data_IF_390075007337
#
_entry.id   IF_390075007337
#
_cell.length_a   1.000
_cell.length_b   1.000
_cell.length_c   1.000
_cell.angle_alpha   90.00
_cell.angle_beta   90.00
_cell.angle_gamma   90.00
#
_symmetry.space_group_name_H-M   'P 1'
#
loop_
_entity.id
_entity.type
_entity.pdbx_description
1 polymer ?
#
# COMPACT_ATOMS: atom_id res chain seq x y z
N UNK A 1 44.88 -7.97 10.22
CA UNK A 1 43.95 -7.18 10.86
C UNK A 1 42.84 -7.57 9.43
N UNK A 2 41.58 -8.01 9.47
CA UNK A 2 40.44 -8.37 8.89
C UNK A 2 39.81 -7.04 8.67
N UNK A 3 39.68 -6.49 8.02
CA UNK A 3 38.34 -5.08 8.24
C UNK A 3 37.11 -5.52 7.96
N UNK A 4 36.65 -7.28 7.72
CA UNK A 4 35.16 -7.07 7.10
C UNK A 4 34.59 -8.17 7.90
N UNK A 5 35.46 -8.12 9.46
CA UNK A 5 34.69 -9.67 9.80
C UNK A 5 34.79 -9.17 11.49
N UNK A 6 33.76 -8.09 11.39
CA UNK A 6 33.95 -8.02 13.01
C UNK A 6 32.18 -8.24 13.84
N UNK A 7 31.82 -8.20 12.49
CA UNK A 7 30.13 -8.84 13.25
C UNK A 7 29.07 -9.98 12.40
N UNK A 8 29.47 -10.94 12.89
CA UNK A 8 28.49 -11.83 12.38
C UNK A 8 27.41 -11.36 12.56
N UNK A 9 26.17 -10.96 11.86
CA UNK A 9 24.19 -11.04 12.18
C UNK A 9 24.34 -8.99 11.54
N UNK A 10 24.75 -8.46 11.09
CA UNK A 10 24.69 -7.13 10.77
C UNK A 10 24.51 -7.04 9.42
N UNK A 11 24.19 -7.65 8.76
CA UNK A 11 23.68 -7.56 6.84
C UNK A 11 22.50 -6.90 7.52
N UNK A 12 23.11 -5.39 6.67
CA UNK A 12 21.65 -4.50 6.11
C UNK A 12 21.02 -4.50 5.12
N UNK A 13 19.38 -4.40 5.78
CA UNK A 13 18.14 -4.52 4.94
C UNK A 13 18.25 -4.32 3.51
N UNK A 14 18.11 -5.44 2.53
CA UNK A 14 17.58 -4.76 1.25
C UNK A 14 16.89 -4.56 0.57
N UNK A 15 16.36 -3.33 -0.18
CA UNK A 15 14.86 -2.89 -0.26
C UNK A 15 14.26 -3.25 -1.50
N UNK A 16 15.00 -4.21 -2.22
CA UNK A 16 14.70 -5.27 -3.24
C UNK A 16 13.70 -6.23 -2.30
N UNK A 17 14.37 -6.50 -1.48
CA UNK A 17 13.19 -8.15 -1.01
C UNK A 17 12.24 -7.72 -0.42
N UNK A 18 11.05 -7.33 -0.78
CA UNK A 18 9.56 -7.22 -0.53
C UNK A 18 8.57 -7.89 -0.75
N UNK A 19 7.33 -8.07 -0.26
CA UNK A 19 6.26 -8.24 -0.35
C UNK A 19 5.01 -7.65 -0.20
N UNK A 20 3.77 -7.37 -0.76
CA UNK A 20 2.72 -6.27 -0.30
C UNK A 20 1.12 -7.81 -0.36
N UNK A 21 0.93 -7.64 0.43
CA UNK A 21 -0.62 -8.21 0.20
C UNK A 21 -1.93 -7.72 0.52
N UNK A 22 -2.54 -7.91 -0.44
CA UNK A 22 -4.05 -7.45 -0.44
C UNK A 22 -5.08 -8.15 -0.36
N UNK A 23 -5.80 -8.85 0.86
CA UNK A 23 -6.66 -9.30 0.63
C UNK A 23 -8.06 -9.24 0.18
N UNK A 24 -8.55 -7.89 0.01
CA UNK A 24 -9.60 -7.02 -0.81
C UNK A 24 -9.57 -7.50 -2.50
N UNK A 25 -8.38 -7.54 -3.11
CA UNK A 25 -7.87 -8.34 -4.08
C UNK A 25 -8.23 -10.01 -4.29
N UNK A 26 -7.97 -10.60 -3.12
CA UNK A 26 -8.12 -12.12 -3.44
C UNK A 26 -10.47 -12.42 -3.50
N UNK A 27 -10.76 -11.80 -2.49
CA UNK A 27 -12.03 -11.74 -2.70
C UNK A 27 -12.96 -11.37 -4.32
N UNK A 28 -12.36 -10.66 -5.10
CA UNK A 28 -13.04 -10.38 -5.71
C UNK A 28 -12.53 -10.73 -7.22
N UNK A 29 -11.84 -11.98 -6.96
CA UNK A 29 -11.56 -12.41 -8.16
C UNK A 29 -12.58 -13.88 -8.76
N UNK A 30 -13.71 -14.39 -7.40
CA UNK A 30 -14.04 -15.56 -8.00
C UNK A 30 -13.24 -16.96 -7.55
N UNK A 31 -14.22 -17.56 -7.54
CA UNK A 31 -13.43 -19.15 -6.58
C UNK A 31 -11.96 -19.66 -7.57
N UNK A 32 -12.01 -18.89 -8.35
CA UNK A 32 -10.83 -19.73 -9.19
C UNK A 32 -9.49 -19.28 -9.13
N UNK A 33 -9.13 -18.57 -8.42
CA UNK A 33 -7.96 -18.44 -8.70
C UNK A 33 -6.81 -19.18 -7.06
N UNK A 34 -6.01 -19.41 -7.58
CA UNK A 34 -5.12 -19.83 -6.44
C UNK A 34 -5.22 -19.35 -5.28
N UNK A 35 -5.55 -19.98 -4.30
CA UNK A 35 -5.64 -19.23 -3.07
C UNK A 35 -4.24 -19.29 -2.23
N UNK A 36 -4.13 -17.69 -2.03
CA UNK A 36 -3.23 -16.85 -1.57
C UNK A 36 -1.88 -16.49 -2.80
N UNK A 37 -3.43 -16.08 -3.99
CA UNK A 37 -2.23 -15.02 -4.66
C UNK A 37 -1.67 -13.80 -4.17
N UNK A 38 -0.62 -14.06 -3.34
CA UNK A 38 0.10 -12.65 -3.08
C UNK A 38 0.30 -11.77 -4.02
N UNK A 39 -0.11 -10.60 -4.20
CA UNK A 39 0.20 -9.25 -5.27
C UNK A 39 1.85 -9.20 -5.16
N UNK A 40 2.56 -10.27 -5.15
CA UNK A 40 4.23 -9.82 -4.40
C UNK A 40 5.01 -9.88 -6.05
N UNK A 41 4.07 -10.43 -7.04
CA UNK A 41 4.75 -10.34 -8.78
C UNK A 41 4.49 -8.76 -9.24
N UNK A 42 3.83 -7.85 -8.94
CA UNK A 42 3.25 -6.80 -9.61
C UNK A 42 3.76 -5.67 -9.09
N UNK A 43 3.56 -5.78 -7.49
CA UNK A 43 4.28 -4.95 -6.51
C UNK A 43 5.77 -4.41 -7.41
N UNK A 44 5.65 -2.98 -7.83
CA UNK A 44 7.13 -2.99 -8.49
C UNK A 44 7.96 -1.67 -7.18
N UNK A 45 6.88 -1.10 -6.71
CA UNK A 45 7.00 0.03 -5.59
C UNK A 45 6.69 0.02 -4.59
N UNK A 46 7.05 0.26 -2.88
CA UNK A 46 5.95 0.78 -2.16
C UNK A 46 7.00 1.46 -1.26
N UNK A 47 5.75 2.42 -0.45
CA UNK A 47 6.49 3.45 0.34
C UNK A 47 6.14 2.61 1.46
N UNK A 48 6.97 2.91 2.56
CA UNK A 48 6.93 2.27 4.18
C UNK A 48 5.90 3.80 4.71
N UNK A 49 4.85 3.22 5.59
CA UNK A 49 4.40 4.25 6.44
C UNK A 49 5.19 5.40 6.92
N UNK A 50 4.95 6.14 6.74
CA UNK A 50 5.91 7.71 7.62
C UNK A 50 4.82 8.24 8.34
N UNK A 51 5.40 8.71 9.57
CA UNK A 51 4.77 10.11 10.42
C UNK A 51 5.43 10.74 10.29
N UNK A 52 4.20 12.56 10.49
CA UNK A 52 5.16 13.46 11.36
C UNK A 52 4.31 13.54 12.44
N UNK A 53 5.30 14.07 13.50
CA UNK A 53 5.07 15.11 14.61
C UNK A 53 4.72 16.10 15.14
N UNK A 54 3.35 16.28 14.94
CA UNK A 54 3.08 18.30 15.08
C UNK A 54 3.94 18.72 16.38
N UNK A 55 4.20 19.76 15.85
CA UNK A 55 4.31 21.09 17.25
C UNK A 55 3.44 21.85 17.85
N UNK A 56 3.24 22.68 18.67
CA UNK A 56 2.51 23.38 19.86
C UNK A 56 4.05 24.46 20.02
N UNK A 57 4.21 25.92 19.68
CA UNK A 57 5.08 26.83 20.36
C UNK A 57 3.95 27.07 21.89
N UNK A 58 4.77 27.72 22.32
CA UNK A 58 4.29 28.32 23.89
C UNK A 58 5.23 29.56 23.90
N UNK A 59 4.72 30.95 24.05
CA UNK A 59 6.17 31.70 24.12
C UNK A 59 5.93 32.29 25.18
N UNK A 60 6.72 32.78 26.19
CA UNK A 60 6.52 33.45 27.74
C UNK A 60 7.88 34.38 27.66
N UNK A 61 7.72 35.66 27.35
CA UNK A 61 8.83 36.81 27.34
C UNK A 61 9.33 36.69 25.71
N UNK A 62 10.76 36.43 26.66
CA UNK A 62 12.20 36.28 25.67
C UNK A 62 12.32 34.58 25.48
N UNK A 63 11.03 33.54 25.96
CA UNK A 63 11.73 32.26 25.61
C UNK A 63 10.37 31.76 25.01
N UNK A 64 10.73 30.73 24.07
CA UNK A 64 9.96 30.09 23.13
C UNK A 64 10.29 28.87 23.67
N UNK A 65 9.15 27.44 24.02
CA UNK A 65 8.65 26.62 24.49
C UNK A 65 8.02 25.49 23.52
N UNK A 66 8.90 24.52 23.24
CA UNK A 66 8.23 23.84 22.50
C UNK A 66 7.77 22.59 22.66
N UNK A 67 6.27 21.97 22.41
CA UNK A 67 5.58 20.69 22.73
C UNK A 67 5.41 19.78 21.41
N UNK A 68 5.14 18.64 21.71
CA UNK A 68 4.61 17.83 20.88
C UNK A 68 3.47 17.35 20.76
N UNK A 69 2.77 17.46 19.74
CA UNK A 69 1.68 18.18 19.07
C UNK A 69 0.93 16.64 18.38
N UNK A 70 0.09 16.25 17.86
CA UNK A 70 -0.88 15.26 17.04
C UNK A 70 0.70 14.61 16.13
N UNK A 71 0.27 13.01 15.62
CA UNK A 71 0.67 12.59 14.94
C UNK A 71 -0.06 12.72 13.85
N UNK A 72 0.63 12.33 12.28
CA UNK A 72 0.01 12.63 11.41
C UNK A 72 0.55 11.51 10.53
N UNK A 73 -0.09 10.40 10.02
CA UNK A 73 0.15 9.67 9.19
C UNK A 73 0.23 9.92 7.87
N UNK A 74 1.07 9.50 7.05
CA UNK A 74 1.56 9.64 5.90
C UNK A 74 0.85 8.88 4.90
N UNK A 75 0.37 9.32 3.42
CA UNK A 75 0.37 8.71 2.35
C UNK A 75 0.66 7.46 1.95
N UNK A 76 0.37 6.17 1.88
CA UNK A 76 1.37 4.77 1.53
C UNK A 76 1.31 4.71 -0.02
N UNK A 77 1.88 5.09 -1.09
CA UNK A 77 2.36 4.93 -2.83
C UNK A 77 2.73 3.22 -2.56
N UNK A 78 1.96 2.70 -3.46
CA UNK A 78 1.85 1.62 -4.10
C UNK A 78 2.06 1.69 -6.06
N UNK A 79 2.85 1.13 -6.22
CA UNK A 79 3.78 1.28 -7.64
C UNK A 79 2.95 -0.06 -8.06
N UNK A 80 2.62 -0.30 -8.78
CA UNK A 80 2.12 -2.29 -9.75
C UNK A 80 2.15 -1.64 -10.94
N UNK A 81 3.05 -3.20 -11.74
CA UNK A 81 2.17 -3.57 -13.39
C UNK A 81 0.96 -3.93 -12.88
N UNK A 82 0.43 -3.80 -14.84
CA UNK A 82 -0.49 -4.28 -14.62
C UNK A 82 -0.56 -5.42 -16.19
N UNK A 83 -0.89 -6.68 -15.28
CA UNK A 83 -0.88 -8.03 -15.95
C UNK A 83 -1.86 -8.26 -16.92
N UNK A 84 -1.70 -8.46 -17.92
CA UNK A 84 -3.23 -9.07 -18.48
C UNK A 84 -3.73 -9.87 -17.87
N UNK A 85 -3.59 -11.13 -16.94
CA UNK A 85 -4.37 -11.50 -15.91
C UNK A 85 -3.87 -11.58 -14.90
N UNK A 86 -4.63 -11.39 -14.14
CA UNK A 86 -6.18 -11.07 -13.53
C UNK A 86 -5.72 -9.27 -13.71
N UNK A 87 -6.72 -8.43 -14.42
CA UNK A 87 -6.30 -7.11 -14.75
C UNK A 87 -6.67 -6.26 -13.95
N UNK A 88 -5.28 -5.64 -12.93
CA UNK A 88 -5.79 -5.27 -12.14
C UNK A 88 -6.67 -4.03 -11.81
N UNK A 89 -7.06 -3.40 -13.42
CA UNK A 89 -7.49 -2.43 -13.19
C UNK A 89 -9.06 -2.67 -13.28
N UNK A 90 -9.34 -3.69 -13.38
CA UNK A 90 -10.97 -4.43 -13.10
C UNK A 90 -10.75 -4.59 -11.73
N UNK A 91 -9.77 -5.16 -11.15
CA UNK A 91 -9.76 -5.62 -9.85
C UNK A 91 -9.61 -3.86 -8.85
N UNK A 92 -9.11 -2.94 -9.38
CA UNK A 92 -8.88 -1.62 -8.57
C UNK A 92 -11.39 -0.72 -8.89
N UNK A 93 -11.65 -1.50 -10.45
CA UNK A 93 -12.91 -1.08 -10.41
C UNK A 93 -13.59 -1.81 -9.04
N UNK A 94 -13.60 -3.36 -9.14
CA UNK A 94 -14.10 -3.91 -8.25
C UNK A 94 -14.60 -3.69 -7.17
N UNK A 95 -13.25 -3.52 -6.37
CA UNK A 95 -12.93 -2.65 -5.29
C UNK A 95 -13.60 -1.50 -4.88
N UNK A 96 -13.60 -0.66 -5.81
CA UNK A 96 -14.51 0.85 -5.97
C UNK A 96 -16.13 0.65 -6.06
N UNK A 97 -16.21 -0.88 -6.76
CA UNK A 97 -17.76 -0.74 -6.52
C UNK A 97 -17.90 -1.64 -4.99
N UNK A 98 -17.73 -2.22 -4.64
CA UNK A 98 -17.75 -2.96 -3.71
C UNK A 98 -17.58 -1.94 -1.90
N UNK A 99 -16.98 -0.62 -2.66
CA UNK A 99 -17.06 -0.06 -1.50
C UNK A 99 -18.14 1.03 -1.29
N UNK A 100 -19.56 0.64 -2.77
CA UNK A 100 -20.41 1.72 -2.58
C UNK A 100 -20.59 2.78 -3.98
N UNK A 101 -19.23 2.61 -4.50
CA UNK A 101 -19.59 3.37 -5.84
C UNK A 101 -20.02 2.59 -6.83
N UNK A 102 -21.08 3.64 -7.52
CA UNK A 102 -22.16 2.97 -8.83
C UNK A 102 -21.51 3.46 -9.66
N UNK A 103 -21.41 3.35 -11.36
CA UNK A 103 -20.81 3.43 -12.29
C UNK A 103 -22.27 4.33 -13.35
N UNK A 104 -22.36 4.84 -13.53
CA UNK A 104 -23.09 5.90 -14.71
C UNK A 104 -23.74 4.67 -15.24
N UNK A 105 -25.51 4.77 -15.43
CA UNK A 105 -25.74 3.31 -15.70
C UNK A 105 -26.18 2.37 -15.69
N UNK A 106 -26.24 2.00 -14.19
CA UNK A 106 -26.45 0.92 -13.67
C UNK A 106 -27.98 1.62 -12.74
N UNK A 107 -28.68 0.58 -12.39
CA UNK A 107 -30.05 1.27 -11.90
C UNK A 107 -29.75 2.12 -10.47
N UNK A 108 -30.31 3.54 -11.15
CA UNK A 108 -30.35 4.44 -10.03
C UNK A 108 -30.19 3.71 -8.25
N UNK A 109 -29.42 3.10 -7.98
CA UNK A 109 -29.24 3.10 -5.87
C UNK A 109 -28.09 4.25 -5.62
N UNK A 110 -29.09 4.84 -4.83
CA UNK A 110 -28.59 6.24 -3.76
C UNK A 110 -27.22 6.02 -2.99
N UNK A 111 -26.50 4.94 -3.32
CA UNK A 111 -25.46 4.37 -2.82
C UNK A 111 -24.18 5.28 -2.96
N UNK A 112 -23.75 5.82 -1.80
CA UNK A 112 -22.27 6.41 -1.88
C UNK A 112 -20.90 5.61 -1.55
N UNK A 113 -19.80 6.07 -1.73
CA UNK A 113 -18.72 5.47 -1.01
C UNK A 113 -18.65 5.86 0.25
N UNK A 114 -18.62 4.61 1.16
CA UNK A 114 -18.59 4.08 2.65
C UNK A 114 -17.21 4.05 2.62
N UNK A 115 -16.78 4.43 3.99
CA UNK A 115 -15.28 4.15 4.84
C UNK A 115 -15.27 3.45 5.38
N UNK A 116 -16.57 2.67 5.88
CA UNK A 116 -16.74 1.00 6.25
C UNK A 116 -16.57 0.00 5.52
N UNK A 117 -17.51 0.17 4.55
CA UNK A 117 -17.28 -0.62 3.18
C UNK A 117 -16.14 -0.43 2.30
N UNK A 118 -14.94 0.44 2.29
CA UNK A 118 -14.25 0.52 1.90
C UNK A 118 -12.35 0.09 2.38
N UNK A 119 -12.53 0.20 3.77
CA UNK A 119 -11.99 -0.68 4.96
C UNK A 119 -11.93 -2.23 4.71
N UNK A 120 -13.67 -2.53 5.00
CA UNK A 120 -13.93 -4.10 4.40
C UNK A 120 -13.53 -4.56 2.77
N UNK A 121 -13.77 -3.97 2.01
CA UNK A 121 -13.11 -3.99 0.64
C UNK A 121 -12.01 -4.12 0.66
N UNK A 122 -11.15 -3.23 0.95
CA UNK A 122 -9.53 -3.56 0.67
C UNK A 122 -8.78 -4.67 2.02
N UNK A 123 -9.43 -4.76 3.01
CA UNK A 123 -8.64 -5.37 3.80
C UNK A 123 -7.76 -4.99 4.59
N UNK A 124 -6.45 -5.43 5.53
CA UNK A 124 -5.37 -5.16 5.88
C UNK A 124 -4.87 -5.22 5.06
N UNK A 125 -4.00 -4.48 4.42
CA UNK A 125 -2.61 -4.23 3.85
C UNK A 125 -1.55 -4.25 4.82
N UNK A 126 -0.71 -5.59 4.33
CA UNK A 126 0.46 -5.89 4.94
C UNK A 126 1.70 -5.52 3.49
N UNK A 127 2.88 -4.67 4.09
CA UNK A 127 4.01 -4.39 3.83
C UNK A 127 5.04 -5.45 4.26
N UNK A 128 5.30 -6.34 4.25
CA UNK A 128 6.67 -7.42 4.32
C UNK A 128 8.13 -7.47 4.02
N UNK A 129 8.87 -6.73 4.50
CA UNK A 129 10.24 -6.40 4.54
C UNK A 129 10.60 -8.28 4.43
N UNK A 130 11.45 -8.92 3.59
CA UNK A 130 11.99 -10.30 3.57
C UNK A 130 13.52 -10.48 3.48
N UNK A 131 13.89 -11.38 4.62
CA UNK A 131 15.36 -12.06 4.31
C UNK A 131 15.54 -12.22 3.35
N UNK A 132 16.92 -13.15 2.91
CA UNK A 132 17.49 -13.70 1.91
C UNK A 132 16.69 -14.83 1.77
N UNK A 133 16.58 -15.73 2.67
CA UNK A 133 15.90 -17.31 2.86
C UNK A 133 14.21 -16.90 2.62
N UNK A 134 13.69 -15.79 2.69
CA UNK A 134 12.39 -15.14 2.26
C UNK A 134 11.39 -15.08 3.59
N UNK A 135 12.21 -15.54 4.97
CA UNK A 135 11.53 -14.97 6.33
C UNK A 135 11.40 -13.97 6.16
N UNK A 136 10.57 -13.41 7.03
CA UNK A 136 9.69 -11.90 7.24
C UNK A 136 10.76 -11.54 8.20
N UNK A 137 11.24 -9.94 8.00
CA UNK A 137 11.96 -9.37 8.94
C UNK A 137 10.96 -8.21 9.50
N UNK A 138 10.02 -7.65 8.40
CA UNK A 138 9.49 -6.72 9.31
C UNK A 138 8.13 -6.86 8.69
N UNK A 139 7.23 -6.72 9.45
CA UNK A 139 5.74 -6.22 9.02
C UNK A 139 5.00 -5.17 9.35
N UNK A 140 4.90 -4.75 8.44
CA UNK A 140 3.58 -3.40 8.65
C UNK A 140 1.77 -3.65 7.99
N UNK A 141 1.40 -3.38 9.11
CA UNK A 141 0.13 -3.92 8.82
C UNK A 141 -1.02 -2.46 8.51
N UNK A 142 -1.54 -2.16 7.76
CA UNK A 142 -2.06 -1.13 7.75
C UNK A 142 -3.76 -1.39 7.89
N UNK A 143 -4.13 -1.09 9.09
CA UNK A 143 -6.05 -1.56 9.23
C UNK A 143 -6.33 -0.05 8.99
N UNK A 144 -7.74 -0.74 8.59
CA UNK A 144 -8.84 0.66 7.97
C UNK A 144 -8.39 1.54 6.85
N UNK A 145 -7.41 0.66 6.29
CA UNK A 145 -6.99 1.84 5.39
C UNK A 145 -7.56 1.82 3.62
N UNK A 146 -7.96 3.19 3.03
CA UNK A 146 -8.73 3.22 1.72
C UNK A 146 -7.91 3.76 1.28
N UNK A 147 -8.51 3.64 -0.14
CA UNK A 147 -7.54 3.92 -1.44
C UNK A 147 -8.12 5.26 -1.59
N UNK A 148 -7.19 6.51 -1.38
CA UNK A 148 -7.25 7.86 -1.93
C UNK A 148 -7.26 8.60 -3.37
N UNK A 149 -6.26 8.21 -4.39
CA UNK A 149 -6.48 7.77 -5.85
C UNK A 149 -6.04 6.80 -6.32
N UNK A 150 -6.24 6.47 -7.66
CA UNK A 150 -5.52 5.33 -8.30
C UNK A 150 -5.33 6.35 -10.08
N UNK A 151 -4.33 6.35 -9.82
CA UNK A 151 -3.33 6.99 -11.21
C UNK A 151 -3.41 5.34 -12.11
N UNK A 152 -4.09 4.93 -13.93
CA UNK A 152 -3.56 4.38 -14.53
C UNK A 152 -2.00 4.66 -14.91
N UNK A 153 -1.18 3.90 -16.15
CA UNK A 153 0.05 4.47 -17.03
C UNK A 153 -0.87 4.96 -18.25
N UNK A 154 -0.18 6.01 -18.71
CA UNK A 154 -0.16 6.06 -20.18
C UNK A 154 -0.13 5.64 -21.24
N UNK A 155 -0.94 5.43 -22.49
CA UNK A 155 -0.04 3.91 -23.20
C UNK A 155 0.84 5.15 -23.88
N UNK A 156 1.57 4.67 -24.46
CA UNK A 156 2.86 5.58 -25.97
C UNK A 156 3.47 3.88 -26.48
N UNK A 157 2.73 4.26 -27.77
CA UNK A 157 3.58 3.21 -28.74
C UNK A 157 5.09 3.16 -29.27
N UNK A 158 5.87 4.30 -28.85
CA UNK A 158 7.27 4.40 -28.60
C UNK A 158 7.97 3.81 -27.14
N UNK A 159 7.24 3.73 -26.13
CA UNK A 159 7.65 3.20 -24.72
C UNK A 159 7.67 1.65 -25.28
N UNK A 160 8.68 0.95 -24.81
CA UNK A 160 8.99 -0.37 -24.39
C UNK A 160 9.01 -0.74 -22.39
N UNK A 161 8.53 0.34 -22.16
CA UNK A 161 8.47 -0.06 -20.67
C UNK A 161 7.11 -0.62 -20.43
N UNK A 162 6.73 -1.27 -19.45
CA UNK A 162 6.02 -2.05 -18.75
C UNK A 162 4.85 -1.48 -18.31
N UNK A 163 3.00 -1.35 -18.70
CA UNK A 163 2.37 -0.46 -18.29
C UNK A 163 1.77 -0.76 -16.96
#
# INVERSE_FOLDING_TARGET
MSFWTTEKGSEPKRNYRFKVQFPGFQANQGASGPAGTDIVWWAKKVTKPAFTVGETTHKLLNHTFHFPSTVTWETVTLTMVDPINPSTTNLMLNLLQTAGYKLPGQTLSEGTVNKALMGVALGTVSIIHLDADGSALETWSLKNAFIKSVKFSDLDYDSEDLS
#
